data_IF_426766977468
#
_entry.id   IF_426766977468
#
_cell.length_a   1.000
_cell.length_b   1.000
_cell.length_c   1.000
_cell.angle_alpha   90.00
_cell.angle_beta   90.00
_cell.angle_gamma   90.00
#
_symmetry.space_group_name_H-M   'P 1'
#
loop_
_entity.id
_entity.type
_entity.pdbx_description
1 polymer ?
#
# COMPACT_ATOMS: atom_id res chain seq x y z
N UNK A 1 11.28 -30.49 -23.78
CA UNK A 1 10.64 -30.56 -23.02
C UNK A 1 10.12 -29.70 -23.39
N UNK A 2 8.76 -28.84 -23.89
CA UNK A 2 7.49 -27.79 -24.12
C UNK A 2 8.68 -26.72 -22.65
N UNK A 3 8.60 -25.25 -23.16
CA UNK A 3 8.92 -24.76 -22.19
C UNK A 3 7.25 -24.27 -21.25
N UNK A 4 7.26 -25.00 -20.09
CA UNK A 4 6.02 -24.47 -19.08
C UNK A 4 5.57 -22.79 -19.57
N UNK A 5 6.36 -22.02 -20.12
CA UNK A 5 5.55 -20.65 -20.24
C UNK A 5 4.72 -20.20 -21.72
N UNK A 6 5.32 -21.43 -22.23
CA UNK A 6 5.19 -21.53 -23.74
C UNK A 6 3.61 -22.00 -23.57
N UNK A 7 3.77 -23.23 -23.02
CA UNK A 7 1.93 -23.67 -22.36
C UNK A 7 1.31 -22.69 -21.56
N UNK A 8 1.58 -21.81 -20.60
CA UNK A 8 0.54 -21.25 -20.37
C UNK A 8 0.28 -20.02 -21.35
N UNK A 9 1.13 -19.48 -21.91
CA UNK A 9 0.70 -18.37 -22.91
C UNK A 9 -0.24 -19.11 -24.07
N UNK A 10 0.36 -20.25 -24.46
CA UNK A 10 -0.86 -20.87 -25.37
C UNK A 10 -2.25 -21.00 -25.50
N UNK A 11 -2.08 -22.36 -24.04
CA UNK A 11 -3.54 -22.67 -23.58
C UNK A 11 -4.37 -21.40 -22.88
N UNK A 12 -3.52 -20.60 -21.73
CA UNK A 12 -3.80 -19.68 -21.08
C UNK A 12 -4.22 -17.81 -21.41
N UNK A 13 -4.01 -17.74 -22.67
CA UNK A 13 -4.08 -16.58 -23.47
C UNK A 13 -4.13 -16.75 -25.05
N UNK A 14 -3.99 -17.86 -25.92
CA UNK A 14 -4.30 -17.99 -26.60
C UNK A 14 -2.59 -17.56 -27.90
N UNK A 15 -1.59 -17.38 -27.13
CA UNK A 15 -0.87 -16.36 -27.59
C UNK A 15 0.51 -17.65 -27.53
N UNK A 16 1.59 -16.98 -28.70
CA UNK A 16 2.40 -17.52 -29.40
C UNK A 16 3.80 -17.33 -28.73
N UNK A 17 4.17 -18.22 -28.21
CA UNK A 17 5.62 -17.51 -27.12
C UNK A 17 6.82 -17.71 -28.03
N UNK A 18 7.79 -16.26 -28.35
CA UNK A 18 8.84 -16.53 -29.31
C UNK A 18 10.41 -15.97 -28.67
N UNK A 19 10.04 -16.21 -27.05
CA UNK A 19 11.19 -16.23 -26.47
C UNK A 19 10.55 -15.00 -24.93
N UNK A 20 11.81 -15.02 -24.46
CA UNK A 20 11.21 -14.20 -22.97
C UNK A 20 12.82 -13.85 -22.33
N UNK A 21 12.74 -12.93 -21.45
CA UNK A 21 13.71 -12.37 -20.52
C UNK A 21 13.06 -12.23 -19.05
N UNK A 22 13.96 -13.23 -18.08
CA UNK A 22 13.26 -12.78 -16.66
C UNK A 22 13.79 -11.38 -15.88
N UNK A 23 12.43 -10.83 -15.22
CA UNK A 23 12.71 -9.89 -14.33
C UNK A 23 12.65 -10.27 -13.21
N UNK A 24 12.88 -9.23 -12.66
CA UNK A 24 12.37 -9.34 -10.96
C UNK A 24 11.12 -9.70 -10.35
N UNK A 25 10.19 -9.02 -11.53
CA UNK A 25 8.78 -9.52 -10.88
C UNK A 25 7.69 -10.81 -12.03
N UNK A 26 8.64 -10.83 -12.92
CA UNK A 26 7.97 -11.86 -14.16
C UNK A 26 8.79 -12.21 -14.83
N UNK A 27 8.08 -12.72 -16.14
CA UNK A 27 8.86 -12.97 -17.53
C UNK A 27 8.33 -12.08 -18.70
N UNK A 28 9.36 -10.96 -19.10
CA UNK A 28 9.00 -10.32 -20.37
C UNK A 28 8.85 -11.13 -21.29
N UNK A 29 7.55 -11.75 -22.45
CA UNK A 29 7.67 -12.47 -23.30
C UNK A 29 7.69 -12.05 -24.42
N UNK A 30 8.25 -12.16 -25.52
CA UNK A 30 8.10 -12.11 -26.53
C UNK A 30 6.94 -12.75 -27.70
N UNK A 31 5.84 -12.55 -27.83
CA UNK A 31 4.98 -13.21 -28.24
C UNK A 31 4.55 -12.38 -29.62
N UNK A 32 3.48 -13.40 -30.71
CA UNK A 32 2.85 -13.33 -31.81
C UNK A 32 2.26 -11.99 -31.57
N UNK A 33 1.25 -11.28 -30.41
CA UNK A 33 1.14 -9.71 -30.24
C UNK A 33 1.55 -8.87 -29.10
N UNK A 34 3.42 -8.85 -29.75
CA UNK A 34 4.33 -7.88 -29.09
C UNK A 34 4.72 -8.10 -27.48
N UNK A 35 5.44 -7.50 -27.03
CA UNK A 35 5.81 -7.81 -25.41
C UNK A 35 4.61 -7.65 -24.74
N UNK A 36 4.48 -9.05 -23.61
CA UNK A 36 3.75 -9.14 -22.62
C UNK A 36 4.30 -9.18 -21.17
N UNK A 37 4.32 -8.76 -20.00
CA UNK A 37 4.84 -9.40 -18.87
C UNK A 37 4.29 -10.58 -18.22
N UNK A 38 4.80 -11.57 -18.15
CA UNK A 38 3.62 -12.56 -17.55
C UNK A 38 4.53 -12.54 -16.10
N UNK A 39 3.42 -12.76 -15.42
CA UNK A 39 3.64 -12.83 -13.43
C UNK A 39 2.81 -13.87 -12.86
N UNK A 40 3.58 -14.63 -11.84
CA UNK A 40 2.85 -15.47 -10.57
C UNK A 40 2.69 -14.22 -9.59
N UNK A 41 0.96 -13.81 -9.62
CA UNK A 41 0.82 -12.76 -8.88
C UNK A 41 0.71 -13.52 -6.90
N UNK A 42 0.81 -12.74 -5.79
CA UNK A 42 0.69 -13.19 -4.68
C UNK A 42 -0.71 -13.21 -4.16
N UNK A 43 -1.50 -12.38 -4.72
CA UNK A 43 -2.58 -12.57 -4.37
C UNK A 43 -3.58 -13.57 -4.49
N UNK A 44 -4.64 -13.18 -3.53
CA UNK A 44 -6.14 -14.47 -3.72
C UNK A 44 -6.76 -14.13 -4.92
N UNK A 45 -7.87 -14.72 -5.31
CA UNK A 45 -8.60 -14.20 -6.61
C UNK A 45 -9.50 -13.73 -6.00
N UNK A 46 -9.68 -13.13 -4.99
CA UNK A 46 -10.49 -11.64 -5.26
C UNK A 46 -9.86 -10.49 -4.92
N UNK A 47 -8.50 -10.43 -4.99
CA UNK A 47 -8.11 -9.37 -4.83
C UNK A 47 -7.19 -9.30 -6.18
N UNK A 48 -6.86 -10.30 -7.00
CA UNK A 48 -6.97 -10.58 -8.67
C UNK A 48 -8.16 -9.60 -9.30
N UNK A 49 -9.31 -10.28 -9.19
CA UNK A 49 -10.37 -9.85 -9.68
C UNK A 49 -10.60 -8.14 -9.07
N UNK A 50 -10.62 -7.82 -7.93
CA UNK A 50 -10.68 -6.61 -7.65
C UNK A 50 -9.59 -5.64 -8.95
N UNK A 51 -8.12 -6.16 -8.67
CA UNK A 51 -7.12 -5.26 -9.13
C UNK A 51 -7.67 -5.11 -11.04
N UNK A 52 -8.10 -6.25 -11.30
CA UNK A 52 -8.32 -6.31 -12.67
C UNK A 52 -9.64 -5.52 -13.21
N UNK A 53 -10.71 -4.94 -11.76
CA UNK A 53 -11.72 -4.52 -12.08
C UNK A 53 -11.62 -3.15 -12.09
N UNK A 54 -10.63 -2.56 -11.13
CA UNK A 54 -10.00 -1.04 -10.98
C UNK A 54 -9.37 -1.02 -12.10
N UNK A 55 -8.14 -1.62 -13.04
CA UNK A 55 -7.64 -0.99 -14.03
C UNK A 55 -8.41 -0.54 -14.77
N UNK A 56 -9.52 -2.02 -15.09
CA UNK A 56 -10.75 -1.12 -16.24
C UNK A 56 -11.61 -0.19 -16.26
N UNK A 57 -12.11 0.50 -14.45
CA UNK A 57 -12.75 1.17 -14.39
C UNK A 57 -11.73 2.77 -14.45
N UNK A 58 -10.39 2.36 -14.17
CA UNK A 58 -9.68 3.64 -14.53
C UNK A 58 -9.35 3.77 -15.88
N UNK A 59 -9.04 3.36 -16.87
CA UNK A 59 -8.98 3.48 -18.05
C UNK A 59 -10.46 3.63 -18.81
N UNK A 60 -11.35 2.90 -18.31
CA UNK A 60 -12.73 3.58 -18.39
C UNK A 60 -13.05 5.49 -18.25
N UNK A 61 -12.21 5.54 -17.55
CA UNK A 61 -12.14 6.98 -16.97
C UNK A 61 -11.13 7.72 -17.07
N UNK A 62 -10.34 6.99 -18.50
CA UNK A 62 -9.72 8.08 -19.12
C UNK A 62 -7.72 8.05 -18.08
N UNK A 63 -7.82 7.13 -17.53
CA UNK A 63 -6.36 7.11 -16.52
C UNK A 63 -5.64 6.05 -17.22
N UNK A 64 -4.86 6.16 -18.34
CA UNK A 64 -4.84 5.07 -19.35
C UNK A 64 -3.24 4.83 -18.97
N UNK A 65 -2.10 5.22 -17.89
CA UNK A 65 -0.91 5.32 -17.70
C UNK A 65 -0.81 4.31 -16.42
N UNK A 66 -1.29 2.96 -16.91
CA UNK A 66 -1.10 1.62 -15.79
C UNK A 66 -0.92 0.62 -17.05
N UNK A 67 -0.38 -0.62 -16.56
CA UNK A 67 0.04 -1.84 -17.04
C UNK A 67 -1.80 -2.72 -17.47
N UNK A 68 -1.78 -2.77 -18.21
CA UNK A 68 -3.62 -3.57 -18.80
C UNK A 68 -3.13 -5.08 -18.28
N UNK A 69 -4.38 -5.74 -17.86
CA UNK A 69 -4.71 -7.43 -17.43
C UNK A 69 -4.98 -7.46 -19.13
N UNK A 70 -4.49 -8.85 -19.19
CA UNK A 70 -5.26 -9.32 -20.55
C UNK A 70 -5.97 -10.43 -19.77
N UNK A 71 -7.24 -10.60 -20.47
CA UNK A 71 -7.70 -11.83 -19.96
C UNK A 71 -7.69 -12.95 -20.30
N UNK A 72 -7.60 -14.14 -19.67
CA UNK A 72 -7.45 -15.62 -19.96
C UNK A 72 -8.53 -16.14 -20.81
N UNK A 73 -8.17 -17.19 -22.01
CA UNK A 73 -9.30 -17.91 -22.52
C UNK A 73 -10.70 -18.27 -22.09
N UNK A 74 -10.97 -17.92 -20.47
CA UNK A 74 -12.02 -18.08 -19.67
C UNK A 74 -12.49 -17.03 -18.85
N UNK A 75 -12.13 -15.67 -19.84
CA UNK A 75 -12.64 -14.60 -19.19
C UNK A 75 -12.23 -13.69 -17.46
N UNK A 76 -11.44 -15.48 -17.38
CA UNK A 76 -10.96 -14.67 -16.01
C UNK A 76 -9.48 -13.62 -16.25
N UNK A 77 -9.12 -12.44 -15.05
CA UNK A 77 -8.30 -11.53 -15.11
C UNK A 77 -6.80 -12.27 -15.12
N UNK A 78 -6.94 -14.35 -14.67
CA UNK A 78 -5.70 -14.80 -14.63
C UNK A 78 -5.88 -16.25 -15.17
N UNK A 79 -4.79 -16.89 -15.81
CA UNK A 79 -4.60 -18.14 -16.00
C UNK A 79 -4.28 -19.14 -14.37
N UNK A 80 -5.06 -20.39 -14.65
CA UNK A 80 -4.49 -21.09 -13.58
C UNK A 80 -3.68 -22.71 -13.89
N UNK A 81 -2.51 -22.77 -13.98
CA UNK A 81 -1.80 -23.97 -14.29
C UNK A 81 -1.07 -24.28 -13.17
N UNK A 82 -1.36 -25.82 -13.15
CA UNK A 82 -0.81 -26.58 -11.91
C UNK A 82 -0.86 -25.94 -10.55
N UNK A 83 -2.24 -25.63 -10.30
CA UNK A 83 -2.45 -24.76 -8.78
C UNK A 83 -1.88 -23.83 -8.69
N UNK A 84 -1.08 -22.86 -9.59
CA UNK A 84 -0.71 -21.90 -9.60
C UNK A 84 -1.26 -20.61 -10.74
N UNK A 85 -1.23 -19.78 -10.25
CA UNK A 85 -2.34 -18.48 -11.05
C UNK A 85 -1.01 -17.71 -11.77
N UNK A 86 -1.32 -17.06 -12.80
CA UNK A 86 -0.73 -16.46 -13.72
C UNK A 86 -1.84 -15.17 -14.33
N UNK A 87 -0.84 -13.94 -14.32
CA UNK A 87 -1.29 -12.86 -14.83
C UNK A 87 -0.72 -12.49 -16.25
N UNK A 88 -1.14 -12.15 -16.83
CA UNK A 88 -0.54 -11.15 -18.19
C UNK A 88 -0.91 -10.22 -18.48
N UNK A 89 -0.20 -8.94 -18.58
CA UNK A 89 0.12 -7.74 -18.83
C UNK A 89 0.88 -7.01 -19.43
N UNK A 90 0.66 -5.59 -19.71
CA UNK A 90 1.14 -4.77 -20.52
C UNK A 90 3.10 -4.44 -20.04
N UNK A 91 4.05 -4.62 -20.30
CA UNK A 91 5.30 -4.06 -20.33
C UNK A 91 5.42 -2.79 -19.76
N UNK A 92 5.44 -2.38 -18.29
CA UNK A 92 5.62 -1.34 -18.06
C UNK A 92 7.35 -0.68 -18.29
N UNK A 93 7.62 0.61 -18.37
CA UNK A 93 8.74 1.44 -18.42
C UNK A 93 9.73 1.01 -17.55
N UNK A 94 10.87 0.68 -17.83
CA UNK A 94 11.87 0.02 -17.08
C UNK A 94 12.65 0.95 -15.49
N UNK A 95 12.26 2.27 -16.25
CA UNK A 95 12.67 3.17 -14.60
C UNK A 95 11.79 3.81 -13.81
N UNK A 96 12.10 3.69 -12.90
CA UNK A 96 11.60 4.25 -11.39
C UNK A 96 11.25 5.63 -11.31
N UNK A 97 10.19 6.37 -10.72
CA UNK A 97 10.46 7.20 -10.02
C UNK A 97 11.16 7.64 -9.40
N UNK A 98 12.10 8.41 -9.22
CA UNK A 98 13.43 8.33 -7.95
C UNK A 98 13.12 8.65 -7.04
N UNK A 99 12.29 9.57 -6.60
CA UNK A 99 11.93 9.67 -4.65
C UNK A 99 12.79 10.48 -4.34
N UNK A 100 13.87 10.93 -4.93
CA UNK A 100 14.72 11.32 -3.53
C UNK A 100 14.79 13.09 -3.80
N UNK A 101 13.50 13.67 -4.44
CA UNK A 101 13.18 15.28 -4.64
C UNK A 101 11.93 15.26 -4.01
N UNK A 102 11.55 16.71 -3.40
CA UNK A 102 10.11 16.99 -3.51
C UNK A 102 9.62 17.32 -4.45
N UNK A 103 10.20 17.42 -5.66
CA UNK A 103 9.38 17.53 -7.19
C UNK A 103 8.70 16.27 -7.22
N UNK A 104 9.83 14.99 -6.63
CA UNK A 104 9.52 13.69 -7.68
C UNK A 104 8.00 13.02 -6.48
N UNK A 105 8.15 14.25 -5.59
CA UNK A 105 7.03 13.30 -4.56
C UNK A 105 5.56 14.21 -4.95
N UNK A 106 6.26 15.32 -5.29
CA UNK A 106 4.76 15.95 -5.64
C UNK A 106 4.02 15.75 -7.27
N UNK A 107 5.06 15.38 -7.87
CA UNK A 107 4.07 14.60 -9.34
C UNK A 107 3.67 13.01 -8.70
N UNK A 108 4.32 12.52 -8.44
CA UNK A 108 3.71 11.10 -7.29
C UNK A 108 2.09 11.51 -6.70
N UNK A 109 2.22 12.54 -6.17
CA UNK A 109 1.18 13.11 -5.19
C UNK A 109 -0.12 13.42 -6.55
N UNK A 110 0.45 14.21 -7.32
CA UNK A 110 -0.43 14.33 -8.36
C UNK A 110 -1.22 13.48 -9.41
N UNK A 111 -0.14 12.48 -9.48
CA UNK A 111 -0.52 10.81 -10.06
C UNK A 111 -1.57 10.02 -9.15
N UNK A 112 -0.88 10.31 -7.99
CA UNK A 112 -2.42 9.29 -6.93
C UNK A 112 -3.66 10.00 -6.78
N UNK A 113 -4.03 11.39 -7.15
CA UNK A 113 -4.90 12.06 -7.28
C UNK A 113 -5.83 11.97 -8.12
N UNK A 114 -4.87 11.94 -9.27
CA UNK A 114 -5.74 11.83 -10.56
C UNK A 114 -6.15 9.85 -11.02
N UNK A 115 -5.16 9.25 -10.17
CA UNK A 115 -5.68 7.67 -9.79
C UNK A 115 -6.90 7.60 -9.12
N UNK A 116 -6.91 8.43 -7.69
CA UNK A 116 -7.85 7.72 -7.12
C UNK A 116 -9.37 8.76 -7.92
N UNK A 117 -8.99 9.34 -8.03
CA UNK A 117 -10.26 10.12 -8.95
C UNK A 117 -10.94 9.42 -9.77
N UNK A 118 -9.90 8.48 -11.09
CA UNK A 118 -10.78 7.64 -11.98
C UNK A 118 -11.05 6.63 -11.46
N UNK A 119 -11.10 6.17 -10.54
CA UNK A 119 -11.86 4.77 -10.14
C UNK A 119 -13.24 4.78 -9.47
N UNK A 120 -13.50 6.18 -9.77
CA UNK A 120 -14.86 6.82 -9.39
C UNK A 120 -15.71 5.98 -10.29
N UNK A 121 -16.80 5.35 -9.53
CA UNK A 121 -17.98 4.44 -10.10
C UNK A 121 -17.30 3.14 -10.78
N UNK A 122 -16.14 2.90 -9.11
CA UNK A 122 -15.88 1.11 -9.60
C UNK A 122 -16.92 0.46 -8.83
N UNK A 123 -17.44 -0.34 -9.44
CA UNK A 123 -18.16 -1.50 -9.01
C UNK A 123 -17.41 -2.87 -9.37
N UNK A 124 -17.60 -3.73 -7.83
CA UNK A 124 -16.51 -4.75 -8.57
C UNK A 124 -17.26 -6.24 -7.28
N UNK A 125 -17.63 -6.99 -7.35
CA UNK A 125 -18.15 -8.04 -6.34
C UNK A 125 -17.07 -8.98 -5.77
N UNK A 126 -16.06 -8.31 -6.34
CA UNK A 126 -14.73 -8.92 -5.05
C UNK A 126 -13.98 -7.85 -4.28
N UNK A 127 -14.92 -6.80 -4.40
CA UNK A 127 -14.93 -5.60 -2.99
C UNK A 127 -15.47 -6.02 -1.96
N UNK A 128 -14.60 -5.93 -0.95
CA UNK A 128 -14.76 -5.90 0.56
C UNK A 128 -14.32 -4.96 1.35
N UNK A 129 -15.71 -4.58 1.45
CA UNK A 129 -15.76 -2.87 2.61
C UNK A 129 -15.91 -3.23 4.41
N UNK A 130 -14.74 -3.58 5.20
CA UNK A 130 -14.94 -3.35 6.27
C UNK A 130 -14.58 -1.90 7.18
N UNK A 131 -15.92 -1.58 7.94
CA UNK A 131 -16.45 -0.51 8.36
C UNK A 131 -15.38 -0.54 9.67
N UNK A 132 -15.41 -1.80 10.72
CA UNK A 132 -14.47 -1.85 12.14
C UNK A 132 -12.89 -2.18 11.58
N UNK A 133 -12.19 -2.43 9.79
CA UNK A 133 -10.87 -3.29 9.67
C UNK A 133 -9.79 -2.05 10.84
N UNK A 134 -9.91 -0.68 10.26
CA UNK A 134 -8.59 0.44 10.77
C UNK A 134 -9.03 0.45 12.58
N UNK A 135 -10.17 0.48 13.36
CA UNK A 135 -10.46 0.87 14.18
C UNK A 135 -10.62 -0.29 14.91
N UNK A 136 -10.76 -1.38 14.28
CA UNK A 136 -10.59 -3.01 15.17
C UNK A 136 -9.32 -3.32 15.02
N UNK A 137 -8.25 -2.72 14.22
CA UNK A 137 -7.08 -3.18 14.30
C UNK A 137 -6.81 -2.79 15.30
N UNK A 138 -7.04 -1.08 15.35
CA UNK A 138 -6.20 -0.47 16.49
C UNK A 138 -6.29 -0.57 17.72
N UNK A 139 -7.78 -0.85 18.25
CA UNK A 139 -7.96 -1.61 19.42
C UNK A 139 -7.41 -2.61 19.96
N UNK A 140 -7.62 -3.71 18.83
CA UNK A 140 -6.36 -5.03 18.74
C UNK A 140 -5.36 -4.92 19.06
N UNK A 141 -4.73 -3.82 18.41
CA UNK A 141 -3.07 -3.75 18.67
C UNK A 141 -2.73 -3.13 20.15
N UNK A 142 -3.68 -2.09 20.67
CA UNK A 142 -4.05 -1.75 22.21
C UNK A 142 -4.08 -2.75 23.12
N UNK A 143 -4.53 -3.78 22.56
CA UNK A 143 -4.42 -4.27 23.93
C UNK A 143 -3.67 -5.86 23.82
N UNK A 144 -3.13 -6.04 22.75
CA UNK A 144 -1.80 -6.63 22.99
C UNK A 144 -0.87 -5.97 23.26
N UNK A 145 -0.57 -4.53 23.01
CA UNK A 145 0.53 -4.03 23.42
C UNK A 145 0.54 -3.87 25.16
N UNK A 146 -0.59 -4.06 25.69
CA UNK A 146 -1.13 -4.01 26.99
C UNK A 146 -0.77 -5.18 27.46
N UNK A 147 -1.26 -6.18 26.98
CA UNK A 147 -0.80 -7.97 27.39
C UNK A 147 0.86 -7.99 27.52
N UNK A 148 1.12 -7.18 26.47
CA UNK A 148 3.01 -7.61 26.04
C UNK A 148 3.63 -6.91 27.70
N UNK A 149 2.93 -5.48 28.23
CA UNK A 149 3.85 -4.82 29.15
C UNK A 149 3.50 -5.79 30.16
N UNK A 150 1.94 -6.20 30.32
CA UNK A 150 1.97 -6.96 31.89
C UNK A 150 2.44 -8.49 31.77
N UNK A 151 2.84 -8.75 30.92
CA UNK A 151 3.61 -9.98 30.65
C UNK A 151 5.40 -10.03 31.02
N UNK A 152 5.89 -8.48 30.75
CA UNK A 152 6.92 -8.43 30.88
C UNK A 152 6.93 -8.03 32.64
N UNK A 153 6.21 -7.18 33.34
CA UNK A 153 6.26 -6.52 34.71
C UNK A 153 6.49 -7.94 35.53
N UNK A 154 5.15 -9.28 35.02
CA UNK A 154 5.43 -10.39 35.79
C UNK A 154 6.60 -10.75 35.65
N UNK A 155 7.58 -11.14 34.42
CA UNK A 155 8.73 -11.80 34.58
C UNK A 155 9.75 -11.59 34.91
N UNK A 156 10.46 -9.89 35.27
CA UNK A 156 11.22 -9.67 36.08
C UNK A 156 12.44 -9.64 35.55
N UNK A 157 12.96 -10.64 34.22
CA UNK A 157 14.21 -10.60 33.58
C UNK A 157 13.98 -10.27 32.08
N UNK A 158 14.42 -8.94 31.55
CA UNK A 158 14.09 -9.10 30.28
C UNK A 158 15.01 -9.05 29.20
N UNK A 159 14.76 -8.93 28.10
CA UNK A 159 15.91 -9.04 27.30
C UNK A 159 15.47 -8.08 26.36
N UNK A 160 16.45 -7.54 24.99
CA UNK A 160 16.68 -6.05 24.66
C UNK A 160 15.35 -5.45 23.99
N UNK A 161 14.57 -6.86 23.80
CA UNK A 161 13.49 -6.36 23.23
C UNK A 161 12.48 -5.87 24.26
N UNK A 162 12.54 -6.11 25.27
CA UNK A 162 11.68 -6.20 26.38
C UNK A 162 12.00 -5.03 27.08
N UNK A 163 13.21 -4.57 26.76
CA UNK A 163 13.54 -3.49 28.07
C UNK A 163 13.09 -2.22 26.24
N UNK A 164 13.27 -2.57 24.92
CA UNK A 164 12.72 -1.26 24.57
C UNK A 164 11.54 -0.82 24.31
N UNK A 165 10.83 -2.52 24.32
CA UNK A 165 9.23 -2.21 24.58
C UNK A 165 8.72 -1.15 26.05
N UNK A 166 9.38 -1.98 27.21
CA UNK A 166 9.25 -0.72 27.90
C UNK A 166 9.18 0.90 27.78
N UNK A 167 10.58 1.13 27.39
CA UNK A 167 11.05 2.46 27.11
C UNK A 167 10.10 3.06 26.04
N UNK A 168 9.51 2.49 25.23
CA UNK A 168 8.63 3.13 24.38
C UNK A 168 7.23 2.90 24.31
N UNK A 169 6.51 2.37 25.76
CA UNK A 169 5.77 2.16 25.78
C UNK A 169 4.47 3.00 26.34
N UNK A 170 4.74 3.97 26.80
CA UNK A 170 3.86 4.90 27.23
C UNK A 170 3.70 6.06 25.92
N UNK A 171 4.50 5.97 25.51
CA UNK A 171 4.82 6.74 24.02
C UNK A 171 3.70 6.45 23.36
N UNK A 172 4.06 5.08 22.43
CA UNK A 172 3.63 4.45 21.46
C UNK A 172 2.26 3.69 22.24
N UNK A 173 1.84 3.71 23.31
CA UNK A 173 0.32 3.83 23.86
C UNK A 173 -0.80 5.15 23.89
N UNK A 174 -0.04 5.92 23.99
CA UNK A 174 -0.35 7.17 23.74
C UNK A 174 -0.90 7.55 22.17
N UNK A 175 0.47 7.29 21.59
CA UNK A 175 -0.59 7.40 19.63
C UNK A 175 -1.63 6.58 19.65
N UNK A 176 -1.59 5.39 19.73
CA UNK A 176 -2.22 4.09 19.47
C UNK A 176 -4.30 4.89 20.31
N UNK A 177 -4.32 5.34 20.87
CA UNK A 177 -5.35 5.83 21.80
C UNK A 177 -5.66 7.15 20.56
N UNK A 178 -4.45 8.21 20.54
CA UNK A 178 -5.29 9.23 19.92
C UNK A 178 -5.21 8.86 18.57
N UNK A 179 -4.65 7.79 17.58
CA UNK A 179 -4.95 7.85 16.42
C UNK A 179 -6.55 7.21 16.74
N UNK A 180 -7.22 6.32 17.52
CA UNK A 180 -8.42 5.77 17.50
C UNK A 180 -9.21 7.10 17.76
N UNK A 181 -9.10 7.95 18.38
CA UNK A 181 -10.05 9.07 18.48
C UNK A 181 -10.00 9.88 17.63
N UNK A 182 -8.54 10.23 16.66
CA UNK A 182 -8.74 11.17 15.49
C UNK A 182 -9.38 10.16 14.51
N UNK A 183 -9.55 9.15 14.17
CA UNK A 183 -10.63 8.14 13.45
C UNK A 183 -11.83 8.52 13.93
N UNK A 184 -12.47 8.31 14.80
CA UNK A 184 -13.59 8.38 15.59
C UNK A 184 -13.88 9.88 15.07
N UNK A 185 -13.48 10.80 15.63
CA UNK A 185 -13.12 12.37 15.26
C UNK A 185 -13.56 12.80 13.69
N UNK A 186 -13.09 12.33 13.05
CA UNK A 186 -12.62 12.29 11.05
C UNK A 186 -13.93 11.22 11.08
N UNK A 187 -14.96 10.72 11.52
CA UNK A 187 -15.65 9.84 10.73
C UNK A 187 -15.55 8.97 10.07
N UNK A 188 -14.55 7.87 10.43
CA UNK A 188 -13.96 6.90 9.69
C UNK A 188 -14.93 6.05 8.91
N UNK A 189 -15.54 5.58 9.48
CA UNK A 189 -16.92 4.87 8.85
C UNK A 189 -17.58 5.39 7.98
N UNK A 190 -18.16 6.66 8.19
CA UNK A 190 -19.21 7.50 7.60
C UNK A 190 -18.21 7.71 6.29
N UNK A 191 -16.81 7.99 6.01
CA UNK A 191 -16.32 8.10 4.87
C UNK A 191 -15.87 7.14 4.36
N UNK A 192 -15.86 5.70 4.73
CA UNK A 192 -15.64 4.47 4.21
C UNK A 192 -16.76 3.78 3.61
N UNK A 193 -18.12 4.19 3.94
CA UNK A 193 -19.64 4.24 3.11
C UNK A 193 -19.62 4.99 2.40
N UNK A 194 -19.38 6.12 2.36
CA UNK A 194 -18.93 7.11 1.33
C UNK A 194 -18.34 6.92 0.17
N UNK A 195 -16.95 6.39 0.71
CA UNK A 195 -15.61 5.66 -0.39
C UNK A 195 -16.51 4.66 -1.45
N UNK A 196 -17.08 3.94 -0.34
CA UNK A 196 -17.68 2.54 -1.12
C UNK A 196 -19.11 2.94 -2.31
N UNK A 197 -19.48 3.87 -1.91
CA UNK A 197 -20.57 4.00 -2.84
C UNK A 197 -20.08 5.17 -3.70
N UNK A 198 -18.86 5.70 -3.91
CA UNK A 198 -18.28 6.67 -4.74
C UNK A 198 -17.77 5.29 -5.48
N UNK A 199 -17.10 4.10 -4.99
CA UNK A 199 -16.25 3.64 -6.18
C UNK A 199 -14.68 3.75 -6.16
N UNK A 200 -14.39 4.07 -4.43
CA UNK A 200 -12.92 4.38 -4.55
C UNK A 200 -12.29 2.69 -4.10
N UNK A 201 -10.87 2.94 -4.14
CA UNK A 201 -10.46 1.68 -3.58
C UNK A 201 -8.65 2.55 -2.92
N UNK A 202 -8.03 1.54 -2.28
CA UNK A 202 -6.65 1.34 -1.98
C UNK A 202 -6.01 0.67 -2.44
N UNK A 203 -4.40 1.66 -3.19
CA UNK A 203 -3.88 0.55 -4.32
C UNK A 203 -2.85 -0.23 -3.43
N UNK A 204 -2.46 0.25 -1.71
CA UNK A 204 -1.31 -0.25 -0.84
C UNK A 204 0.05 -0.43 -0.82
N UNK A 205 0.45 -0.13 -2.41
CA UNK A 205 1.66 -0.28 -2.81
C UNK A 205 2.75 1.04 -3.35
N UNK A 206 1.67 2.44 -3.35
CA UNK A 206 2.00 2.85 -3.79
C UNK A 206 3.44 3.35 -3.54
N UNK A 207 4.54 3.34 -4.62
CA UNK A 207 5.92 4.15 -4.35
C UNK A 207 6.22 3.93 -5.18
N UNK A 208 7.97 4.52 -5.47
CA UNK A 208 8.55 4.93 -6.65
C UNK A 208 9.29 3.26 -7.02
N UNK A 209 8.87 2.13 -6.79
CA UNK A 209 9.26 0.70 -7.44
C UNK A 209 7.81 0.39 -8.37
N UNK A 210 6.34 1.11 -7.48
CA UNK A 210 5.14 0.73 -8.50
C UNK A 210 5.34 2.06 -9.11
N UNK A 211 5.54 3.58 -9.42
CA UNK A 211 6.08 4.43 -10.06
C UNK A 211 6.61 3.96 -11.37
N UNK A 212 6.63 4.00 -12.51
CA UNK A 212 6.93 3.92 -13.66
C UNK A 212 7.37 5.10 -14.31
N UNK A 213 8.76 5.97 -15.05
CA UNK A 213 8.99 6.92 -15.65
C UNK A 213 9.30 6.35 -17.11
N UNK A 214 8.24 7.06 -18.33
CA UNK A 214 8.57 6.58 -19.66
C UNK A 214 9.47 7.80 -19.92
N UNK A 215 10.13 7.44 -20.92
CA UNK A 215 11.46 8.67 -22.05
C UNK A 215 10.78 9.62 -22.23
N UNK A 216 9.42 9.90 -22.13
CA UNK A 216 8.69 11.43 -22.70
C UNK A 216 8.68 11.86 -21.10
N UNK A 217 8.65 11.31 -19.66
CA UNK A 217 8.73 11.83 -18.59
C UNK A 217 7.13 11.51 -17.86
N UNK A 218 5.97 10.65 -18.54
CA UNK A 218 4.90 10.09 -18.20
C UNK A 218 5.29 9.08 -17.08
N UNK A 219 4.38 9.34 -16.26
CA UNK A 219 4.17 8.62 -15.01
C UNK A 219 3.39 7.46 -15.38
N UNK A 220 3.75 6.32 -15.32
CA UNK A 220 3.02 5.00 -15.00
C UNK A 220 3.05 4.40 -13.31
N UNK A 221 1.69 3.49 -12.88
CA UNK A 221 1.32 3.28 -11.80
C UNK A 221 1.55 1.55 -12.40
N UNK A 222 1.96 0.87 -11.51
CA UNK A 222 2.48 -0.89 -11.71
C UNK A 222 1.61 -1.08 -10.50
N UNK A 223 1.95 -2.65 -10.14
CA UNK A 223 1.72 -3.46 -8.36
C UNK A 223 0.37 -2.97 -8.42
N UNK A 224 -0.93 -3.15 -8.51
CA UNK A 224 -2.03 -3.14 -8.12
C UNK A 224 -2.46 -4.61 -7.55
N UNK A 225 -1.80 -5.46 -6.94
CA UNK A 225 -1.98 -6.85 -6.67
C UNK A 225 -2.32 -6.66 -5.39
N UNK A 226 -2.15 -5.59 -4.59
CA UNK A 226 -2.63 -5.34 -3.18
C UNK A 226 -3.55 -4.57 -2.94
N UNK A 227 -4.52 -4.02 -4.16
CA UNK A 227 -5.51 -3.15 -4.12
C UNK A 227 -6.59 -3.75 -2.85
N UNK A 228 -7.07 -3.18 -2.25
CA UNK A 228 -8.31 -3.31 -1.39
C UNK A 228 -9.08 -2.13 -1.18
N UNK A 229 -10.30 -2.78 -0.78
CA UNK A 229 -11.58 -1.71 -0.99
C UNK A 229 -11.38 -1.10 0.79
N UNK A 230 -10.92 0.16 0.65
CA UNK A 230 -10.52 0.89 1.87
C UNK A 230 -10.39 2.77 1.49
N UNK A 231 -10.15 3.50 2.41
CA UNK A 231 -9.97 4.61 1.67
C UNK A 231 -8.47 5.46 1.15
N UNK A 232 -9.02 5.95 0.54
CA UNK A 232 -7.97 6.02 -0.97
C UNK A 232 -7.13 7.16 0.30
N UNK A 233 -7.19 7.96 1.38
CA UNK A 233 -6.22 8.10 2.23
C UNK A 233 -5.06 7.26 2.74
N UNK A 234 -5.42 6.08 3.09
CA UNK A 234 -4.40 5.09 3.68
C UNK A 234 -3.04 5.38 2.74
N UNK A 235 -3.30 5.57 1.31
CA UNK A 235 -2.35 5.65 0.27
C UNK A 235 -1.52 6.80 0.15
N UNK A 236 -1.97 7.61 1.06
CA UNK A 236 -1.68 9.01 0.59
C UNK A 236 -0.96 9.32 2.13
N UNK A 237 -1.60 8.35 3.16
CA UNK A 237 -0.91 8.43 4.71
C UNK A 237 0.75 8.28 4.10
N UNK A 238 0.42 6.86 3.71
CA UNK A 238 1.58 5.94 3.44
C UNK A 238 2.67 6.63 2.39
N UNK A 239 1.98 8.08 1.36
CA UNK A 239 3.24 8.43 0.30
C UNK A 239 3.68 9.46 1.11
N UNK A 240 2.97 10.13 1.99
CA UNK A 240 3.43 11.39 2.89
C UNK A 240 4.72 10.75 3.63
N UNK A 241 4.19 9.59 4.97
CA UNK A 241 5.72 8.64 5.56
C UNK A 241 6.86 8.25 4.54
N UNK A 242 6.43 8.30 3.55
CA UNK A 242 7.35 7.74 2.48
C UNK A 242 8.44 9.07 2.13
N UNK A 243 7.65 10.24 1.57
CA UNK A 243 8.72 11.75 1.80
C UNK A 243 9.14 11.51 2.60
N UNK A 244 8.32 11.64 3.84
CA UNK A 244 9.47 11.72 5.18
C UNK A 244 10.67 10.87 5.61
N UNK A 245 10.35 9.77 5.12
CA UNK A 245 11.35 9.02 5.07
C UNK A 245 12.81 9.02 3.66
N UNK A 246 12.31 9.91 2.98
CA UNK A 246 13.47 9.44 1.27
C UNK A 246 14.10 11.19 1.26
N UNK A 247 13.33 11.77 2.00
CA UNK A 247 13.78 13.38 1.80
C UNK A 247 13.94 13.75 3.40
N UNK A 248 14.61 14.79 4.08
CA UNK A 248 14.10 15.53 5.10
C UNK A 248 13.02 15.86 5.59
N UNK A 249 12.00 15.79 4.38
CA UNK A 249 10.80 16.38 4.36
C UNK A 249 10.59 18.20 5.18
N UNK A 250 9.25 18.15 4.57
CA UNK A 250 9.08 19.89 5.01
C UNK A 250 7.33 20.17 5.31
N UNK A 251 7.10 20.95 6.17
CA UNK A 251 6.29 21.59 5.60
C UNK A 251 5.30 22.09 4.50
N UNK A 252 5.95 22.67 4.36
CA UNK A 252 5.67 23.13 2.65
C UNK A 252 5.80 22.44 1.92
N UNK A 253 6.36 21.25 1.79
CA UNK A 253 6.46 19.80 0.98
C UNK A 253 5.22 19.08 1.50
N UNK A 254 5.04 18.95 2.16
CA UNK A 254 3.08 18.20 2.80
C UNK A 254 1.98 19.08 2.37
N UNK A 255 2.15 20.44 2.78
CA UNK A 255 0.75 20.81 2.10
C UNK A 255 1.14 21.15 0.60
N UNK A 256 1.84 21.34 -0.04
CA UNK A 256 2.30 21.22 -1.52
C UNK A 256 1.48 19.96 -2.20
N UNK A 257 1.85 18.58 -1.34
CA UNK A 257 1.58 17.06 -1.90
C UNK A 257 -0.09 17.39 -1.62
N UNK A 258 -0.48 17.64 -0.17
CA UNK A 258 -2.24 17.93 -0.06
C UNK A 258 -2.72 19.18 -1.31
N UNK A 259 -2.10 19.67 -1.52
CA UNK A 259 -2.70 20.75 -2.62
C UNK A 259 -2.89 20.20 -4.35
N UNK A 260 -1.45 19.23 -4.44
CA UNK A 260 -1.61 18.42 -5.51
C UNK A 260 -2.03 17.17 -5.70
N UNK A 261 -2.27 16.54 -4.62
CA UNK A 261 -3.39 15.49 -4.86
C UNK A 261 -4.97 16.31 -4.61
N UNK A 262 -5.02 17.02 -3.98
CA UNK A 262 -6.25 18.02 -3.62
C UNK A 262 -6.82 17.87 -5.17
N UNK A 263 -6.44 18.87 -5.94
CA UNK A 263 -6.77 19.29 -7.21
C UNK A 263 -7.75 18.04 -8.03
N UNK A 264 -7.55 16.71 -7.58
CA UNK A 264 -8.09 15.75 -8.02
C UNK A 264 -9.33 15.28 -7.46
N UNK A 265 -8.53 15.08 -6.20
CA UNK A 265 -9.50 14.31 -5.22
C UNK A 265 -9.37 15.18 -4.19
N UNK A 266 -10.36 16.14 -3.97
CA UNK A 266 -10.69 16.88 -2.41
C UNK A 266 -10.51 16.09 -0.96
N UNK A 267 -10.07 16.84 -0.19
CA UNK A 267 -9.39 16.67 1.01
C UNK A 267 -10.12 17.24 2.17
N UNK A 268 -11.21 16.43 2.79
CA UNK A 268 -12.00 17.66 3.72
C UNK A 268 -11.67 17.65 4.90
N UNK A 269 -12.09 18.34 5.92
CA UNK A 269 -11.36 18.94 7.08
C UNK A 269 -11.72 17.38 7.82
N UNK A 270 -12.56 16.49 7.85
CA UNK A 270 -12.76 15.41 8.14
C UNK A 270 -11.72 14.22 7.68
N UNK A 271 -11.16 14.32 6.54
CA UNK A 271 -10.63 13.66 5.83
C UNK A 271 -9.29 13.63 6.12
N UNK A 272 -8.64 14.70 6.66
CA UNK A 272 -7.91 15.37 7.07
C UNK A 272 -7.64 15.03 8.58
N UNK A 273 -8.50 15.00 9.17
CA UNK A 273 -8.62 14.40 11.04
C UNK A 273 -8.38 12.89 10.89
N UNK A 274 -9.03 11.95 9.89
CA UNK A 274 -8.55 11.04 9.38
C UNK A 274 -7.31 10.29 9.36
N UNK A 275 -6.51 11.13 7.87
CA UNK A 275 -5.22 11.09 7.97
C UNK A 275 -4.06 11.29 9.30
N UNK A 276 -4.32 12.84 10.08
CA UNK A 276 -3.77 12.63 10.92
C UNK A 276 -3.60 11.37 11.98
N UNK A 277 -4.68 10.63 12.03
CA UNK A 277 -5.14 9.16 12.82
C UNK A 277 -4.07 7.83 12.01
N UNK A 278 -4.40 8.07 10.68
CA UNK A 278 -3.51 7.18 10.11
C UNK A 278 -1.93 7.54 10.17
N UNK A 279 -1.42 8.84 10.49
CA UNK A 279 -0.20 9.32 10.17
C UNK A 279 0.79 9.06 11.81
N UNK A 280 -0.47 9.26 13.13
CA UNK A 280 -0.11 9.48 14.63
C UNK A 280 0.46 7.61 15.15
N UNK A 281 -0.57 6.83 14.34
CA UNK A 281 -0.39 5.91 14.65
C UNK A 281 0.76 4.85 14.49
N UNK A 282 1.73 4.22 15.12
CA UNK A 282 2.72 3.40 15.14
C UNK A 282 2.78 2.21 14.91
N UNK A 283 2.19 1.82 13.33
CA UNK A 283 2.47 0.33 12.20
C UNK A 283 3.51 -0.25 12.63
N UNK A 284 4.93 0.08 12.30
CA UNK A 284 5.90 -0.46 12.05
C UNK A 284 6.13 -0.83 13.59
N UNK A 285 6.41 -0.27 14.41
CA UNK A 285 6.55 -0.90 15.48
C UNK A 285 5.93 -1.46 16.26
N UNK A 286 4.40 -1.54 16.04
CA UNK A 286 3.69 -2.39 16.75
C UNK A 286 3.89 -3.78 16.22
N UNK A 287 3.96 -3.96 14.70
CA UNK A 287 4.07 -4.68 13.66
C UNK A 287 4.86 -5.93 14.28
N UNK A 288 6.40 -4.96 14.06
CA UNK A 288 7.85 -5.87 14.40
C UNK A 288 7.23 -6.49 16.27
N UNK A 289 6.82 -5.45 17.38
CA UNK A 289 6.72 -5.79 17.92
C UNK A 289 5.81 -7.51 18.38
N UNK A 290 4.70 -7.37 17.94
CA UNK A 290 3.59 -8.40 17.38
C UNK A 290 4.11 -9.69 16.96
N UNK A 291 5.19 -9.29 16.06
CA UNK A 291 5.76 -10.41 15.19
C UNK A 291 6.71 -10.82 16.56
N UNK A 292 7.39 -10.58 16.88
CA UNK A 292 8.29 -10.61 18.01
C UNK A 292 8.02 -11.56 19.27
N UNK A 293 7.14 -11.28 19.63
CA UNK A 293 6.22 -11.90 20.90
C UNK A 293 5.17 -13.53 20.42
N UNK A 294 4.62 -12.77 19.21
CA UNK A 294 3.98 -14.19 18.77
C UNK A 294 4.75 -15.52 18.07
N UNK A 295 6.01 -14.72 17.79
CA UNK A 295 6.50 -16.20 17.43
C UNK A 295 7.62 -16.25 18.61
N UNK A 296 7.25 -17.83 18.71
CA UNK A 296 7.91 -18.55 20.25
C UNK A 296 9.51 -18.29 19.72
N UNK A 297 10.30 -17.56 20.01
CA UNK A 297 11.92 -17.71 19.61
C UNK A 297 12.90 -17.23 20.68
N UNK A 298 13.22 -18.46 21.16
CA UNK A 298 14.36 -18.63 22.12
C UNK A 298 15.52 -17.23 22.24
N UNK A 299 16.11 -17.12 21.15
CA UNK A 299 16.85 -15.61 21.00
C UNK A 299 16.33 -14.40 20.47
N UNK A 300 16.78 -13.45 20.72
CA UNK A 300 16.81 -12.33 19.81
C UNK A 300 18.21 -11.80 19.26
N UNK A 301 17.77 -11.90 17.94
CA UNK A 301 18.65 -11.36 16.93
C UNK A 301 19.00 -9.87 17.14
N UNK A 302 20.64 -9.41 16.72
CA UNK A 302 21.08 -8.29 17.12
C UNK A 302 20.20 -7.59 15.85
N UNK A 303 19.64 -7.69 14.65
CA UNK A 303 19.44 -7.30 13.12
C UNK A 303 17.84 -6.79 14.46
N UNK A 304 17.20 -7.78 14.61
CA UNK A 304 15.68 -7.75 15.21
C UNK A 304 15.42 -6.35 16.04
N UNK A 305 16.70 -5.96 16.87
CA UNK A 305 16.84 -5.26 17.63
C UNK A 305 16.82 -4.00 16.63
N UNK A 306 17.92 -3.97 15.89
CA UNK A 306 17.86 -2.81 15.10
C UNK A 306 17.07 -2.40 14.20
N UNK A 307 16.39 -3.16 13.48
CA UNK A 307 15.19 -2.63 13.21
C UNK A 307 13.68 -2.38 13.54
N UNK A 308 13.85 -2.76 15.28
CA UNK A 308 13.18 -2.37 16.23
C UNK A 308 13.27 -0.61 16.73
N UNK A 309 14.96 -0.58 17.04
CA UNK A 309 15.11 0.35 17.73
C UNK A 309 15.29 1.62 15.83
N UNK A 310 15.38 1.10 15.22
CA UNK A 310 14.84 1.92 13.91
C UNK A 310 13.75 2.36 13.63
N UNK A 311 12.14 1.26 13.53
CA UNK A 311 11.32 1.84 13.65
C UNK A 311 10.53 2.82 15.01
N UNK A 312 11.22 2.42 15.66
CA UNK A 312 10.93 3.82 16.89
C UNK A 312 11.29 5.21 16.71
N UNK A 313 12.30 5.37 15.64
CA UNK A 313 12.87 6.51 15.73
C UNK A 313 11.74 7.14 14.18
N UNK A 314 11.73 5.77 13.26
CA UNK A 314 11.00 6.17 12.28
C UNK A 314 9.15 6.74 12.37
N UNK A 315 8.91 6.06 13.76
CA UNK A 315 7.50 6.61 14.08
C UNK A 315 7.35 7.95 14.74
N UNK A 316 8.12 8.46 15.46
CA UNK A 316 8.43 9.84 15.34
C UNK A 316 8.47 11.20 14.12
N UNK A 317 8.53 10.22 12.89
CA UNK A 317 8.02 11.24 11.72
C UNK A 317 6.60 10.98 11.47
N UNK A 318 6.21 10.31 11.65
CA UNK A 318 4.45 10.05 11.60
C UNK A 318 3.70 11.21 12.31
N UNK A 319 3.96 11.41 13.81
CA UNK A 319 3.87 12.27 15.03
C UNK A 319 4.16 13.96 13.95
N UNK A 320 5.63 13.72 13.66
CA UNK A 320 6.01 15.11 12.95
C UNK A 320 4.68 15.72 11.59
N UNK A 321 4.68 14.67 11.24
CA UNK A 321 3.72 15.12 10.01
C UNK A 321 2.10 15.37 10.47
N UNK A 322 1.57 14.36 11.31
CA UNK A 322 0.58 14.95 11.81
C UNK A 322 0.37 16.22 12.91
N UNK A 323 1.55 16.37 13.04
CA UNK A 323 1.60 18.10 13.86
C UNK A 323 1.84 18.89 12.44
N UNK A 324 1.95 18.49 11.71
CA UNK A 324 2.45 19.45 10.34
C UNK A 324 0.86 20.01 10.05
N UNK A 325 -0.15 18.93 9.89
CA UNK A 325 -1.25 18.98 9.18
C UNK A 325 -2.17 19.18 9.92
N UNK A 326 -2.38 19.56 11.86
CA UNK A 326 -2.92 19.88 12.61
C UNK A 326 -2.35 21.46 12.57
N UNK A 327 -1.63 22.14 12.10
CA UNK A 327 -1.21 23.46 12.15
C UNK A 327 -1.67 24.25 11.05
N UNK A 328 -2.63 23.41 10.17
CA UNK A 328 -2.53 23.64 8.89
C UNK A 328 -1.71 23.85 7.65
N UNK A 329 -1.44 23.30 7.26
CA UNK A 329 -1.09 22.93 5.69
C UNK A 329 -1.55 23.84 4.48
#
# INVERSE_FOLDING_TARGET
MEDINEKILWEGYGLRFRGGTRTRTGLICRTDQGLRELKKPRGSVESLRLAFDVKEQLQKNGFCNISRFYRAMDEEPFYRHDGVLYTLEDVMPAEALPEESTEDFLRGAEILGRMHQAAKGLCSDAARWDRDRLPGLYAKRRGELAKMRRRNDKRGNYDAIDLLLIRHYDQFMGQVREAEELLQKGGYREALDRAAKAGAFCHNAYKGEALRVSEKGEIFVGSFDKCSSELPLADLAYYLRRYFKKTEGSSAGVAAMLERYGKYRPVSADDLTILQGMLVYPEKFLRLVNEYYNRRRACVSPAMQERLAAAAREEEKGRILKDIIEKGC
#
